data_IF_345077122087
#
_entry.id   IF_345077122087
#
_cell.length_a   1.000
_cell.length_b   1.000
_cell.length_c   1.000
_cell.angle_alpha   90.00
_cell.angle_beta   90.00
_cell.angle_gamma   90.00
#
_symmetry.space_group_name_H-M   'P 1'
#
loop_
_entity.id
_entity.type
_entity.pdbx_description
1 polymer ?
#
# COMPACT_ATOMS: atom_id res chain seq x y z
N UNK A 1 20.23 9.79 -13.09
CA UNK A 1 19.87 8.39 -12.99
C UNK A 1 19.23 8.66 -11.27
N UNK A 2 17.74 9.21 -11.35
CA UNK A 2 17.28 9.47 -10.23
C UNK A 2 17.25 8.46 -9.04
N UNK A 3 18.18 8.72 -7.77
CA UNK A 3 18.08 8.15 -6.46
C UNK A 3 16.50 8.38 -5.89
N UNK A 4 16.06 7.00 -5.76
CA UNK A 4 14.65 6.93 -4.91
C UNK A 4 15.18 7.22 -3.78
N UNK A 5 15.40 8.22 -3.03
CA UNK A 5 15.26 8.65 -1.40
C UNK A 5 13.86 8.78 -1.01
N UNK A 6 12.95 8.04 -1.22
CA UNK A 6 11.92 8.00 -0.01
C UNK A 6 12.49 8.00 1.47
N UNK A 7 10.97 8.01 2.24
CA UNK A 7 11.61 8.31 4.05
C UNK A 7 11.64 6.75 4.25
N UNK A 8 12.55 6.47 4.82
CA UNK A 8 12.89 5.49 6.14
C UNK A 8 12.17 5.21 6.92
N UNK A 9 11.40 4.23 7.06
CA UNK A 9 10.89 3.62 8.14
C UNK A 9 11.29 2.76 9.03
N UNK A 10 11.80 2.23 10.49
CA UNK A 10 12.66 1.44 10.96
C UNK A 10 12.99 0.24 9.74
N UNK A 11 13.95 -0.98 10.07
CA UNK A 11 13.52 -2.23 9.78
C UNK A 11 12.40 -2.58 10.36
N UNK A 12 11.83 -3.64 9.49
CA UNK A 12 10.53 -4.82 10.26
C UNK A 12 11.49 -5.41 10.92
N UNK A 13 10.31 -6.63 11.60
CA UNK A 13 10.80 -7.66 11.91
C UNK A 13 11.72 -8.49 11.48
N UNK A 14 12.07 -8.57 10.28
CA UNK A 14 12.79 -9.39 9.76
C UNK A 14 14.21 -8.61 8.83
N UNK A 15 14.16 -7.63 9.17
CA UNK A 15 15.82 -6.55 8.96
C UNK A 15 15.12 -6.20 7.39
N UNK A 16 13.83 -5.90 7.33
CA UNK A 16 14.10 -5.15 5.54
C UNK A 16 13.39 -4.12 5.98
N UNK A 17 13.85 -2.94 4.64
CA UNK A 17 13.95 -1.84 4.95
C UNK A 17 12.27 -1.31 4.62
N UNK A 18 11.63 -0.90 4.87
CA UNK A 18 10.19 -0.01 4.86
C UNK A 18 10.39 1.34 4.41
N UNK A 19 9.87 1.90 3.09
CA UNK A 19 9.99 3.06 2.42
C UNK A 19 8.83 3.55 1.68
N UNK A 20 8.93 4.82 1.44
CA UNK A 20 8.20 5.28 0.27
C UNK A 20 8.84 4.73 -1.14
N UNK A 21 8.12 4.68 -1.79
CA UNK A 21 9.60 4.13 -3.44
C UNK A 21 8.73 5.05 -4.15
N UNK A 22 9.83 6.12 -4.90
CA UNK A 22 9.62 6.80 -5.86
C UNK A 22 9.92 6.79 -6.91
N UNK A 23 9.43 6.47 -8.43
CA UNK A 23 10.03 5.96 -9.97
C UNK A 23 9.16 7.07 -10.42
N UNK A 24 10.44 8.06 -11.69
CA UNK A 24 10.10 9.42 -12.10
C UNK A 24 9.48 10.08 -11.17
N UNK A 25 9.34 10.67 -10.06
CA UNK A 25 8.95 11.75 -8.97
C UNK A 25 6.98 10.97 -8.81
N UNK A 26 6.30 10.21 -9.19
CA UNK A 26 5.63 9.53 -8.65
C UNK A 26 6.09 8.21 -7.28
N UNK A 27 4.88 8.71 -6.76
CA UNK A 27 4.76 7.45 -5.67
C UNK A 27 4.23 6.13 -6.05
N UNK A 28 5.15 5.11 -6.30
CA UNK A 28 4.67 3.84 -6.29
C UNK A 28 3.68 3.09 -5.91
N UNK A 29 3.60 3.02 -4.06
CA UNK A 29 2.21 2.87 -4.03
C UNK A 29 0.97 3.08 -4.07
N UNK A 30 0.92 4.71 -4.17
CA UNK A 30 -0.37 5.29 -4.19
C UNK A 30 -0.72 4.94 -5.65
N UNK A 31 0.67 4.72 -6.94
CA UNK A 31 -0.43 3.93 -8.27
C UNK A 31 -0.20 2.81 -7.95
N UNK A 32 0.11 1.92 -7.65
CA UNK A 32 -0.40 0.31 -7.10
C UNK A 32 -1.63 0.47 -6.34
N UNK A 33 -1.87 1.30 -5.44
CA UNK A 33 -3.92 1.26 -5.12
C UNK A 33 -4.72 1.90 -5.86
N UNK A 34 -4.16 3.00 -6.64
CA UNK A 34 -4.96 3.65 -7.92
C UNK A 34 -5.29 2.58 -8.33
N UNK A 35 -4.81 1.68 -8.81
CA UNK A 35 -4.82 0.68 -10.06
C UNK A 35 -5.92 -0.56 -9.75
N UNK A 36 -5.65 -0.48 -8.17
CA UNK A 36 -6.43 -2.00 -7.61
C UNK A 36 -5.77 -3.11 -7.16
N UNK A 37 -4.61 -2.91 -7.37
CA UNK A 37 -3.42 -3.70 -6.98
C UNK A 37 -3.60 -4.71 -5.28
N UNK A 38 -3.29 -3.30 -4.40
CA UNK A 38 -2.89 -3.51 -3.11
C UNK A 38 -3.86 -3.66 -2.35
N UNK A 39 -3.88 -4.05 -1.06
CA UNK A 39 -4.49 -3.48 0.19
C UNK A 39 -3.66 -2.61 1.01
N UNK A 40 -4.60 -1.68 0.76
CA UNK A 40 -4.07 -0.39 2.34
C UNK A 40 -4.07 -0.69 3.59
N UNK A 41 -2.98 -1.38 4.41
CA UNK A 41 -2.56 -1.86 5.81
C UNK A 41 -2.56 -0.76 6.77
N UNK A 42 -3.75 -0.59 7.86
CA UNK A 42 -3.52 0.15 8.87
C UNK A 42 -2.42 0.28 9.60
N UNK A 43 -1.54 -0.71 9.72
CA UNK A 43 -0.36 -0.68 10.80
C UNK A 43 0.62 -0.02 10.21
N UNK A 44 0.74 0.18 9.01
CA UNK A 44 2.04 1.12 8.28
C UNK A 44 1.18 2.92 8.47
N UNK A 45 0.44 3.22 8.86
CA UNK A 45 -0.52 4.03 9.08
C UNK A 45 0.42 5.32 9.22
N UNK A 46 1.35 5.10 10.52
CA UNK A 46 1.83 5.95 11.74
C UNK A 46 3.19 6.13 10.54
N UNK A 47 3.85 5.36 9.84
CA UNK A 47 4.89 5.93 9.25
C UNK A 47 5.18 5.75 7.61
N UNK A 48 3.72 6.58 7.12
CA UNK A 48 3.60 6.76 5.62
C UNK A 48 2.75 8.21 6.05
N UNK A 49 3.92 9.00 5.46
CA UNK A 49 3.23 10.64 5.16
C UNK A 49 2.38 10.50 4.36
N UNK A 50 2.34 9.82 3.23
CA UNK A 50 1.50 9.80 2.08
C UNK A 50 0.25 8.63 2.37
N UNK A 51 -0.53 8.76 3.56
CA UNK A 51 -0.98 7.60 3.74
C UNK A 51 -2.58 7.98 3.55
N UNK A 52 -3.17 9.56 3.97
CA UNK A 52 -4.46 10.03 3.73
C UNK A 52 -4.62 10.06 2.25
N UNK A 53 -3.70 10.08 1.23
CA UNK A 53 -4.26 10.14 -0.25
C UNK A 53 -3.85 8.56 -0.11
N UNK A 54 -3.27 7.73 -0.45
CA UNK A 54 -3.64 6.22 -0.63
C UNK A 54 -4.78 5.75 0.36
N UNK A 55 -4.93 6.31 1.60
CA UNK A 55 -6.62 5.75 2.05
C UNK A 55 -7.70 6.04 0.85
N UNK A 56 -8.01 7.74 0.50
CA UNK A 56 -8.43 7.95 -0.31
C UNK A 56 -8.59 7.71 -1.63
N UNK A 57 -7.31 7.25 -2.08
CA UNK A 57 -7.56 5.96 -3.93
C UNK A 57 -7.73 4.85 -3.01
N UNK A 58 -7.68 4.17 -2.49
CA UNK A 58 -7.80 2.61 -1.97
C UNK A 58 -9.47 2.51 -1.81
N UNK A 59 -10.02 3.75 -1.09
CA UNK A 59 -11.47 3.66 -1.35
C UNK A 59 -12.20 4.07 -2.90
N UNK A 60 -11.63 5.16 -3.34
CA UNK A 60 -11.62 5.14 -4.74
C UNK A 60 -11.88 3.77 -5.71
N UNK A 61 -10.63 2.96 -5.54
CA UNK A 61 -10.21 1.78 -5.98
C UNK A 61 -11.44 0.52 -5.91
N UNK A 62 -11.42 0.39 -4.73
CA UNK A 62 -12.75 -0.39 -4.07
C UNK A 62 -14.26 0.07 -4.76
N UNK A 63 -14.59 1.04 -4.68
CA UNK A 63 -15.83 1.58 -5.28
C UNK A 63 -16.13 1.25 -6.51
N UNK A 64 -15.22 1.45 -7.34
CA UNK A 64 -14.89 1.63 -8.62
C UNK A 64 -15.02 -0.15 -9.28
N UNK A 65 -14.67 -1.37 -8.35
CA UNK A 65 -14.39 -2.41 -8.41
C UNK A 65 -12.91 -2.81 -9.07
N UNK A 66 -11.94 -1.71 -8.98
CA UNK A 66 -11.00 -2.01 -10.01
C UNK A 66 -9.87 -3.21 -9.30
N UNK A 67 -9.00 -3.87 -10.45
CA UNK A 67 -8.71 -4.88 -9.75
C UNK A 67 -8.71 -5.90 -9.42
N UNK A 68 -7.80 -6.21 -8.47
CA UNK A 68 -8.23 -7.53 -6.88
C UNK A 68 -9.92 -6.65 -6.98
N UNK A 69 -10.54 -5.53 -6.48
CA UNK A 69 -11.61 -5.59 -5.89
C UNK A 69 -12.88 -5.81 -7.04
N UNK A 70 -12.27 -5.98 -8.36
CA UNK A 70 -13.06 -6.60 -9.04
C UNK A 70 -14.68 -8.37 -9.15
N UNK A 71 -13.60 -8.59 -7.82
CA UNK A 71 -14.60 -9.97 -7.29
C UNK A 71 -14.92 -9.23 -5.94
N UNK A 72 -14.93 -10.53 -4.85
CA UNK A 72 -15.01 -10.62 -3.83
C UNK A 72 -14.01 -10.87 -2.94
N UNK A 73 -12.68 -10.11 -2.73
CA UNK A 73 -11.52 -10.23 -2.48
C UNK A 73 -11.46 -10.07 -0.84
N UNK A 74 -10.90 -11.69 -0.29
CA UNK A 74 -10.88 -11.08 1.48
C UNK A 74 -9.59 -10.68 1.50
N UNK A 75 -9.69 -9.34 2.58
CA UNK A 75 -8.19 -8.48 3.08
C UNK A 75 -7.38 -9.68 3.53
N UNK A 76 -5.97 -10.02 3.24
CA UNK A 76 -5.18 -10.48 3.80
C UNK A 76 -5.00 -11.17 4.98
N UNK A 77 -5.15 -10.12 5.95
CA UNK A 77 -4.67 -10.36 7.26
C UNK A 77 -6.21 -10.94 7.92
N UNK A 78 -7.19 -10.89 7.48
CA UNK A 78 -8.55 -11.75 7.55
C UNK A 78 -8.31 -13.28 7.28
N UNK A 79 -8.19 -13.52 6.08
CA UNK A 79 -7.93 -14.73 5.25
C UNK A 79 -6.04 -15.44 6.46
N UNK A 80 -5.58 -14.74 6.72
CA UNK A 80 -4.05 -14.89 7.48
C UNK A 80 -4.88 -15.66 9.18
N UNK A 81 -6.00 -14.97 9.96
CA UNK A 81 -6.53 -15.43 11.04
C UNK A 81 -6.90 -16.18 10.92
N UNK A 82 -7.92 -16.51 9.79
CA UNK A 82 -8.68 -17.86 9.75
C UNK A 82 -8.05 -19.04 9.53
N UNK A 83 -7.06 -19.10 9.01
CA UNK A 83 -6.27 -20.53 8.48
C UNK A 83 -4.65 -20.53 9.31
N UNK A 84 -5.01 -19.80 10.64
CA UNK A 84 -4.08 -19.96 11.69
C UNK A 84 -4.32 -21.11 12.76
#
# INVERSE_FOLDING_TARGET
MDTGSGALASPDRFGRTVAEVYANGQLVQLQQVKDGMVWAYDPFKADCPQWNEIEKAFTEARSKRKGIFGGNPMPPWEWRRRNR
#
